data_IF_312706010923
#
_entry.id   IF_312706010923
#
_cell.length_a   1.000
_cell.length_b   1.000
_cell.length_c   1.000
_cell.angle_alpha   90.00
_cell.angle_beta   90.00
_cell.angle_gamma   90.00
#
_symmetry.space_group_name_H-M   'P 1'
#
loop_
_entity.id
_entity.type
_entity.pdbx_description
1 polymer ?
#
# COMPACT_ATOMS: atom_id res chain seq x y z
N UNK A 1 -1.87 23.74 3.49
CA UNK A 1 -1.26 24.77 3.02
C UNK A 1 0.22 24.48 2.27
N UNK A 2 0.53 24.74 0.98
CA UNK A 2 1.94 24.93 0.38
C UNK A 2 1.56 26.30 -0.45
N UNK A 3 2.59 27.12 0.28
CA UNK A 3 2.80 28.86 -0.55
C UNK A 3 1.21 29.47 -0.25
N UNK A 4 0.64 29.41 0.91
CA UNK A 4 -0.85 29.91 1.14
C UNK A 4 -1.71 29.32 0.67
N UNK A 5 -1.66 28.18 -0.31
CA UNK A 5 -3.32 27.17 -1.14
C UNK A 5 -2.89 26.35 -0.07
N UNK A 6 -4.50 25.74 -0.15
CA UNK A 6 -5.09 24.77 0.02
C UNK A 6 -4.28 23.36 -0.93
N UNK A 7 -3.49 22.17 -0.89
CA UNK A 7 -3.57 21.49 -1.84
C UNK A 7 -3.84 20.32 -1.55
N UNK A 8 -4.49 18.97 -1.97
CA UNK A 8 -4.55 17.65 -2.15
C UNK A 8 -3.89 17.00 -2.76
N UNK A 9 -3.70 15.59 -1.85
CA UNK A 9 -2.96 14.35 -2.59
C UNK A 9 -4.15 13.89 -3.01
N UNK A 10 -4.02 13.53 -4.52
CA UNK A 10 -5.19 12.53 -5.30
C UNK A 10 -4.63 11.29 -5.81
N UNK A 11 -3.49 10.55 -5.41
CA UNK A 11 -3.22 9.69 -5.55
C UNK A 11 -2.11 9.45 -4.35
N UNK A 12 -2.73 8.86 -3.42
CA UNK A 12 -2.14 8.28 -2.15
C UNK A 12 -2.74 6.68 -2.24
N UNK A 13 -1.78 5.80 -1.20
CA UNK A 13 -2.06 4.72 -1.57
C UNK A 13 -2.30 4.07 0.12
N UNK A 14 -2.90 3.35 0.47
CA UNK A 14 -2.87 2.02 1.43
C UNK A 14 -2.14 0.94 1.20
N UNK A 15 -1.34 0.60 2.27
CA UNK A 15 -1.00 -0.65 1.96
C UNK A 15 -1.67 -1.75 3.08
N UNK A 16 -2.27 -2.59 2.39
CA UNK A 16 -3.18 -3.90 3.06
C UNK A 16 -2.33 -4.74 3.15
N UNK A 17 -3.37 -4.88 5.07
CA UNK A 17 -2.53 -6.22 5.48
C UNK A 17 -2.84 -7.64 4.37
N UNK A 18 -1.40 -8.26 4.98
CA UNK A 18 -1.03 -9.96 4.64
C UNK A 18 -2.95 -10.76 5.19
N UNK A 19 -3.37 -10.31 6.15
CA UNK A 19 -4.58 -10.68 6.99
C UNK A 19 -5.86 -10.40 6.43
N UNK A 20 -6.07 -9.49 5.70
CA UNK A 20 -7.13 -8.71 4.97
C UNK A 20 -8.30 -10.43 4.49
N UNK A 21 -7.61 -10.87 3.58
CA UNK A 21 -9.06 -11.74 3.08
C UNK A 21 -8.92 -13.12 4.13
N UNK A 22 -8.04 -12.81 5.20
CA UNK A 22 -8.64 -14.11 6.16
C UNK A 22 -9.91 -13.47 6.70
N UNK A 23 -9.50 -12.03 7.23
CA UNK A 23 -10.91 -11.19 8.06
C UNK A 23 -11.70 -11.08 7.21
N UNK A 24 -12.02 -10.89 6.01
CA UNK A 24 -13.25 -10.06 5.62
C UNK A 24 -14.04 -10.47 4.09
N UNK A 25 -13.21 -11.95 3.63
CA UNK A 25 -13.33 -12.48 2.69
C UNK A 25 -14.40 -13.50 3.15
N UNK A 26 -16.01 -13.84 2.72
CA UNK A 26 -16.63 -14.87 2.70
C UNK A 26 -16.04 -16.23 2.74
N UNK A 27 -16.38 -17.19 3.60
CA UNK A 27 -15.74 -18.16 3.95
C UNK A 27 -15.37 -19.35 2.32
N UNK A 28 -16.85 -19.54 1.59
CA UNK A 28 -16.49 -20.27 0.48
C UNK A 28 -15.46 -19.31 -0.49
N UNK A 29 -15.28 -17.98 -0.70
CA UNK A 29 -14.31 -17.88 -1.69
C UNK A 29 -12.52 -17.87 -1.03
N UNK A 30 -12.20 -18.22 0.53
CA UNK A 30 -10.93 -18.04 0.84
C UNK A 30 -10.03 -19.41 0.44
N UNK A 31 -10.46 -20.00 -0.10
CA UNK A 31 -9.50 -21.05 -0.84
C UNK A 31 -8.99 -20.30 -2.12
N UNK A 32 -9.66 -19.70 -2.93
CA UNK A 32 -9.25 -19.03 -4.11
C UNK A 32 -8.72 -16.98 -3.34
N UNK A 33 -8.90 -17.14 -2.28
CA UNK A 33 -8.46 -15.35 -1.89
C UNK A 33 -7.15 -15.61 -2.51
N UNK A 34 -7.20 -13.61 -2.61
CA UNK A 34 -5.76 -13.29 -2.85
C UNK A 34 -4.50 -13.12 -2.11
N UNK A 35 -3.42 -13.21 -2.52
CA UNK A 35 -2.47 -13.38 -1.63
C UNK A 35 -1.00 -12.32 -1.63
N UNK A 36 -1.10 -12.00 -1.13
CA UNK A 36 -0.05 -10.63 -0.98
C UNK A 36 1.30 -10.88 -0.39
N UNK A 37 2.36 -10.80 -1.46
CA UNK A 37 3.84 -10.78 -0.74
C UNK A 37 4.72 -9.75 -0.75
N UNK A 38 4.74 -8.89 0.56
CA UNK A 38 5.40 -7.85 0.64
C UNK A 38 6.82 -8.11 1.11
N UNK A 39 7.70 -7.72 0.49
CA UNK A 39 9.27 -7.91 1.17
C UNK A 39 10.10 -6.24 1.43
N UNK A 40 10.12 -6.23 2.63
CA UNK A 40 11.16 -4.77 3.11
C UNK A 40 12.63 -5.12 2.99
N UNK A 41 13.28 -4.58 2.57
CA UNK A 41 14.97 -4.35 2.78
C UNK A 41 15.77 -3.35 2.76
N UNK A 42 15.71 -2.98 4.65
CA UNK A 42 16.23 -1.74 4.99
C UNK A 42 17.91 -1.34 5.16
N UNK A 43 18.48 -3.11 4.51
CA UNK A 43 19.97 -2.78 4.18
C UNK A 43 20.04 -2.20 3.14
N UNK A 44 19.52 -2.29 2.31
CA UNK A 44 20.00 -2.01 1.04
C UNK A 44 19.62 -0.45 0.73
N UNK A 45 19.62 0.49 1.83
CA UNK A 45 19.77 1.80 0.94
C UNK A 45 20.53 2.38 0.58
N UNK A 46 20.73 2.12 -0.63
CA UNK A 46 21.46 3.49 -2.01
C UNK A 46 21.69 4.36 -1.74
N UNK A 47 22.51 4.90 -0.78
CA UNK A 47 22.62 6.59 -0.46
C UNK A 47 22.50 7.63 -2.24
N UNK A 48 22.13 8.01 -2.49
CA UNK A 48 22.55 8.57 -4.13
C UNK A 48 22.05 10.03 -3.49
N UNK A 49 22.68 10.62 -3.81
CA UNK A 49 22.29 12.54 -3.70
C UNK A 49 21.30 13.09 -4.59
N UNK A 50 20.16 13.92 -3.25
CA UNK A 50 18.92 13.99 -3.47
C UNK A 50 18.44 12.95 -4.19
N UNK A 51 18.38 11.87 -3.80
CA UNK A 51 17.25 10.28 -3.61
C UNK A 51 17.14 9.72 -2.54
N UNK A 52 16.51 9.49 -2.07
CA UNK A 52 16.22 8.46 -0.86
C UNK A 52 16.75 7.55 -0.68
N UNK A 53 17.55 7.04 -0.01
CA UNK A 53 17.80 5.40 0.19
C UNK A 53 16.78 4.82 0.03
N UNK A 54 17.68 3.90 -1.17
CA UNK A 54 16.07 3.06 -1.97
C UNK A 54 15.63 1.87 -0.23
N UNK A 55 14.38 2.27 0.17
CA UNK A 55 13.81 0.94 0.81
C UNK A 55 13.38 0.23 -0.34
N UNK A 56 14.19 -1.11 -0.36
CA UNK A 56 13.95 -2.19 -1.38
C UNK A 56 12.80 -2.40 -0.32
N UNK A 57 11.10 -2.23 -1.08
CA UNK A 57 10.21 -2.46 -1.15
C UNK A 57 10.04 -3.73 -2.91
N UNK A 58 9.72 -4.53 -2.10
CA UNK A 58 9.33 -5.84 -3.25
C UNK A 58 7.81 -6.21 -2.66
N UNK A 59 6.46 -5.82 -3.79
CA UNK A 59 5.36 -6.51 -3.72
C UNK A 59 4.34 -6.97 -5.19
N UNK A 60 4.33 -7.93 -4.93
CA UNK A 60 3.38 -9.01 -5.72
C UNK A 60 2.21 -9.41 -4.85
N UNK A 61 0.70 -9.79 -5.75
CA UNK A 61 0.02 -10.17 -6.01
C UNK A 61 -0.43 -11.20 -6.37
N UNK A 62 -0.97 -12.24 -5.99
CA UNK A 62 -1.12 -13.63 -6.50
C UNK A 62 -2.59 -13.90 -6.72
N UNK A 63 -3.21 -14.39 -7.82
CA UNK A 63 -4.70 -14.36 -7.94
C UNK A 63 -5.27 -15.81 -8.73
N UNK A 64 -5.79 -16.69 -8.10
CA UNK A 64 -6.41 -17.90 -9.21
C UNK A 64 -4.97 -18.40 -9.97
N UNK A 65 -3.48 -18.36 -10.20
CA UNK A 65 -2.67 -18.70 -10.46
C UNK A 65 -1.44 -17.89 -11.18
N UNK A 66 -2.34 -16.46 -11.40
CA UNK A 66 -1.68 -15.40 -11.67
C UNK A 66 -0.85 -14.73 -10.73
N UNK A 67 0.12 -13.91 -10.97
CA UNK A 67 0.97 -13.00 -10.50
C UNK A 67 1.07 -12.19 -10.92
N UNK A 68 0.98 -11.00 -10.59
CA UNK A 68 0.72 -9.19 -10.55
C UNK A 68 2.23 -8.34 -9.64
N UNK A 69 3.44 -8.20 -10.22
CA UNK A 69 4.43 -7.57 -9.44
C UNK A 69 4.11 -6.30 -9.68
N UNK A 70 3.84 -5.61 -8.19
CA UNK A 70 3.29 -3.94 -7.96
C UNK A 70 4.59 -3.16 -8.16
N UNK A 71 5.45 -4.03 -7.17
CA UNK A 71 6.86 -2.62 -7.02
C UNK A 71 8.03 -3.72 -6.85
N UNK A 72 8.90 -3.24 -7.60
CA UNK A 72 10.64 -3.86 -7.57
C UNK A 72 11.66 -2.53 -7.57
N UNK A 73 11.32 -1.97 -6.18
CA UNK A 73 12.48 -0.56 -6.07
C UNK A 73 14.31 -1.36 -6.12
N UNK A 74 14.14 -2.67 -5.95
CA UNK A 74 15.53 -3.24 -6.16
C UNK A 74 16.60 -2.36 -7.01
N UNK A 75 17.83 -3.25 -6.96
CA UNK A 75 18.70 -2.52 -8.31
C UNK A 75 18.36 -2.50 -9.84
N UNK A 76 18.24 -1.71 -10.27
CA UNK A 76 17.64 -1.13 -11.55
C UNK A 76 15.75 -1.44 -11.52
N UNK A 77 15.52 -1.28 -10.40
CA UNK A 77 14.16 -0.81 -10.56
C UNK A 77 13.72 0.71 -10.54
N UNK A 78 12.42 0.75 -10.99
CA UNK A 78 12.10 2.49 -10.99
C UNK A 78 11.66 2.81 -9.01
N UNK A 79 12.72 3.39 -8.62
CA UNK A 79 12.59 3.75 -7.43
C UNK A 79 11.10 4.65 -6.92
N UNK A 80 10.82 4.31 -6.08
CA UNK A 80 9.23 5.17 -5.41
C UNK A 80 9.80 6.81 -5.43
N UNK A 81 9.07 7.17 -6.50
CA UNK A 81 8.82 8.61 -6.28
C UNK A 81 8.52 9.93 -4.91
N UNK A 82 9.34 10.03 -3.89
CA UNK A 82 8.62 10.79 -2.76
C UNK A 82 8.59 11.67 -3.11
N UNK A 83 7.52 12.50 -2.55
CA UNK A 83 7.60 14.33 -2.30
C UNK A 83 8.94 14.62 -0.78
N UNK A 84 9.37 15.55 -0.71
CA UNK A 84 10.14 15.65 0.14
C UNK A 84 9.81 15.99 1.25
N UNK A 85 9.62 15.24 2.54
CA UNK A 85 9.10 14.92 3.88
C UNK A 85 8.20 13.69 3.98
N UNK A 86 7.99 13.36 2.98
CA UNK A 86 7.29 11.90 3.10
C UNK A 86 8.09 10.72 3.54
N UNK A 87 9.38 10.92 2.95
CA UNK A 87 10.53 10.07 3.57
C UNK A 87 10.61 9.52 5.12
N UNK A 88 10.78 11.03 5.53
CA UNK A 88 11.08 10.86 6.98
C UNK A 88 10.31 10.22 7.42
N UNK A 89 8.72 10.65 7.55
CA UNK A 89 7.91 9.94 7.79
C UNK A 89 7.65 8.58 7.95
N UNK A 90 7.80 7.56 6.44
CA UNK A 90 8.25 6.18 6.16
C UNK A 90 9.53 5.58 6.72
N UNK A 91 10.60 6.35 7.11
CA UNK A 91 11.93 5.84 7.86
C UNK A 91 11.38 5.75 8.89
N UNK A 92 10.86 7.12 10.05
CA UNK A 92 10.40 6.90 11.39
C UNK A 92 9.39 5.51 11.77
N UNK A 93 8.35 5.35 10.47
CA UNK A 93 7.50 4.26 10.96
C UNK A 93 7.96 3.18 10.24
N UNK A 94 8.82 2.54 9.56
CA UNK A 94 10.33 1.47 9.17
C UNK A 94 10.83 1.45 10.55
N UNK A 95 11.51 2.49 10.87
CA UNK A 95 12.30 2.39 11.95
C UNK A 95 11.23 2.12 13.57
N UNK A 96 10.10 2.06 13.21
CA UNK A 96 9.57 1.50 14.80
C UNK A 96 8.67 -0.13 14.28
N UNK A 97 8.66 -0.70 13.00
CA UNK A 97 8.34 -1.80 12.83
C UNK A 97 7.47 -2.15 11.91
N UNK A 98 7.02 -1.17 11.64
CA UNK A 98 6.03 -1.43 10.17
C UNK A 98 6.23 -2.57 9.38
N UNK A 99 6.69 -3.77 9.40
CA UNK A 99 7.58 -4.70 8.67
C UNK A 99 6.52 -5.58 7.75
N UNK A 100 4.85 -5.56 8.41
CA UNK A 100 4.16 -6.26 7.57
C UNK A 100 3.06 -5.61 6.73
N UNK A 101 3.98 -4.47 6.35
CA UNK A 101 2.58 -3.56 5.10
C UNK A 101 1.64 -3.13 5.64
N UNK A 102 1.42 -2.50 6.90
CA UNK A 102 0.35 -2.03 8.04
C UNK A 102 1.68 -0.84 8.70
N UNK A 103 1.06 0.58 7.93
CA UNK A 103 1.15 1.59 8.22
C UNK A 103 -0.04 2.37 9.24
N UNK A 104 -0.20 2.57 10.37
CA UNK A 104 -1.03 2.60 10.93
C UNK A 104 -1.97 4.10 10.10
N UNK A 105 -3.09 4.28 10.57
CA UNK A 105 -3.61 5.14 9.89
C UNK A 105 -3.71 6.54 10.27
N UNK A 106 -2.68 7.14 11.69
CA UNK A 106 -1.83 7.87 11.95
C UNK A 106 -0.65 8.44 11.11
N UNK A 107 -0.67 7.24 10.83
CA UNK A 107 0.86 7.40 9.92
C UNK A 107 0.28 8.47 8.53
N UNK A 108 -0.78 8.47 7.79
CA UNK A 108 -1.44 9.71 6.70
C UNK A 108 -1.34 11.25 7.46
N UNK A 109 -2.15 10.89 8.77
CA UNK A 109 -1.84 12.31 8.99
C UNK A 109 -0.76 13.34 9.27
N UNK A 110 0.14 12.49 10.13
CA UNK A 110 1.27 12.98 10.11
C UNK A 110 2.21 13.35 8.51
N UNK A 111 2.04 12.06 7.62
CA UNK A 111 2.46 13.24 6.47
C UNK A 111 1.50 14.21 5.76
N UNK A 112 0.65 14.11 6.14
CA UNK A 112 -0.16 15.64 5.57
C UNK A 112 0.04 16.78 6.59
N UNK A 113 0.34 16.45 7.75
CA UNK A 113 0.88 17.36 8.74
C UNK A 113 2.53 17.83 7.85
N UNK A 114 3.53 16.95 7.72
CA UNK A 114 4.22 17.38 7.93
C UNK A 114 4.74 17.92 6.12
N UNK A 115 4.17 17.39 4.95
CA UNK A 115 4.12 18.34 3.48
C UNK A 115 3.16 19.60 3.61
N UNK A 116 2.28 19.60 4.79
CA UNK A 116 1.24 20.84 4.38
C UNK A 116 0.21 20.02 3.85
N UNK A 117 -0.47 19.14 3.48
CA UNK A 117 -1.61 18.67 2.44
C UNK A 117 -2.69 19.17 3.58
N UNK A 118 -3.54 19.74 2.89
CA UNK A 118 -5.09 19.72 2.99
C UNK A 118 -5.97 18.39 3.34
N UNK A 119 -5.92 17.17 1.88
CA UNK A 119 -6.65 16.19 1.84
C UNK A 119 -5.51 15.36 1.04
N UNK A 120 -6.11 14.17 1.70
CA UNK A 120 -5.46 12.89 0.61
C UNK A 120 -6.58 11.76 0.40
N UNK A 121 -7.12 11.46 -1.15
CA UNK A 121 -7.19 10.75 -1.27
C UNK A 121 -6.80 8.92 -1.82
N UNK A 122 -7.39 8.24 -0.63
CA UNK A 122 -6.66 7.12 -0.48
C UNK A 122 -7.09 5.88 -1.17
N UNK A 123 -6.13 4.92 -2.20
CA UNK A 123 -6.40 3.85 -3.18
C UNK A 123 -5.80 2.88 -2.70
N UNK A 124 -6.31 1.52 -3.27
CA UNK A 124 -5.86 0.33 -2.69
C UNK A 124 -4.39 0.10 -3.64
N UNK A 125 -3.51 -0.58 -2.56
CA UNK A 125 -2.33 -0.91 -3.30
C UNK A 125 -1.81 -2.38 -3.58
N UNK A 126 -1.71 -3.16 -3.14
CA UNK A 126 -1.57 -4.98 -3.70
C UNK A 126 -3.17 -4.86 -4.08
N UNK A 127 -4.34 -4.52 -3.76
CA UNK A 127 -5.87 -4.89 -4.06
C UNK A 127 -6.69 -4.35 -5.22
N UNK A 128 -5.59 -3.18 -5.52
CA UNK A 128 -5.68 -2.70 -7.07
C UNK A 128 -5.75 -4.32 -8.14
N UNK A 129 -5.14 -5.12 -8.29
CA UNK A 129 -4.67 -6.22 -9.16
C UNK A 129 -5.86 -7.76 -8.82
N UNK A 130 -6.43 -7.29 -7.25
CA UNK A 130 -7.32 -8.62 -6.85
C UNK A 130 -8.06 -9.05 -7.85
N UNK A 131 -8.67 -8.23 -8.87
CA UNK A 131 -9.72 -8.66 -10.23
C UNK A 131 -9.79 -8.70 -11.20
N UNK A 132 -7.96 -8.43 -11.28
CA UNK A 132 -7.33 -8.58 -12.85
C UNK A 132 -7.08 -9.40 -13.89
N UNK A 133 -7.59 -11.06 -13.41
CA UNK A 133 -7.59 -12.12 -13.68
C UNK A 133 -8.35 -12.55 -14.76
N UNK A 134 -7.89 -13.51 -15.48
CA UNK A 134 -8.79 -13.39 -16.76
C UNK A 134 -10.02 -14.30 -15.99
N UNK A 135 -11.31 -14.44 -16.47
CA UNK A 135 -12.52 -15.21 -16.13
C UNK A 135 -12.61 -15.65 -15.16
N UNK A 136 -12.42 -14.23 -14.29
CA UNK A 136 -12.54 -14.17 -12.59
C UNK A 136 -14.08 -14.53 -12.95
N UNK A 137 -14.50 -15.40 -11.74
CA UNK A 137 -16.10 -15.98 -11.66
C UNK A 137 -16.86 -14.65 -10.65
N UNK A 138 -17.79 -14.34 -11.54
CA UNK A 138 -18.19 -12.46 -10.82
C UNK A 138 -18.72 -12.43 -9.67
N UNK A 139 -18.98 -13.41 -8.74
CA UNK A 139 -19.64 -13.67 -7.49
C UNK A 139 -18.24 -13.29 -6.82
N UNK A 140 -17.11 -13.77 -7.41
CA UNK A 140 -15.56 -14.11 -6.39
C UNK A 140 -15.79 -12.54 -6.29
N UNK A 141 -15.64 -11.70 -7.78
CA UNK A 141 -15.18 -10.14 -8.05
C UNK A 141 -15.39 -9.71 -7.06
N UNK A 142 -16.87 -9.70 -6.77
CA UNK A 142 -17.83 -8.86 -5.85
C UNK A 142 -17.08 -9.27 -4.46
N UNK A 143 -17.18 -10.58 -4.06
CA UNK A 143 -16.54 -10.54 -2.58
C UNK A 143 -15.44 -10.13 -2.21
N UNK A 144 -14.37 -9.97 -3.23
CA UNK A 144 -12.90 -9.16 -3.21
C UNK A 144 -13.42 -7.33 -2.74
N UNK A 145 -14.16 -7.10 -3.57
CA UNK A 145 -14.58 -5.67 -3.38
C UNK A 145 -15.05 -5.36 -1.90
N UNK A 146 -16.20 -6.30 -1.85
CA UNK A 146 -16.85 -6.58 -0.41
C UNK A 146 -15.74 -6.39 0.63
N UNK A 147 -14.85 -7.71 0.66
CA UNK A 147 -13.70 -7.67 1.74
C UNK A 147 -13.10 -6.42 1.70
N UNK A 148 -12.42 -6.26 0.36
CA UNK A 148 -11.69 -4.36 0.67
C UNK A 148 -12.11 -3.29 1.15
N UNK A 149 -13.94 -3.76 0.73
CA UNK A 149 -14.41 -1.95 0.68
C UNK A 149 -14.70 -2.32 2.83
N UNK A 150 -15.06 -3.54 3.06
CA UNK A 150 -15.37 -3.41 4.71
C UNK A 150 -13.94 -3.39 5.44
N UNK A 151 -13.04 -3.75 5.30
CA UNK A 151 -11.66 -3.67 5.63
C UNK A 151 -11.26 -2.02 5.24
N UNK A 152 -11.29 -1.43 4.18
CA UNK A 152 -10.74 0.04 4.61
C UNK A 152 -11.90 0.71 5.21
N UNK A 153 -12.59 0.60 5.44
CA UNK A 153 -14.09 1.74 6.49
C UNK A 153 -13.80 0.72 7.47
N UNK A 154 -12.94 -0.53 8.16
CA UNK A 154 -12.70 -0.26 9.57
C UNK A 154 -11.57 0.42 9.71
N UNK A 155 -10.51 0.22 8.59
CA UNK A 155 -9.66 0.74 8.96
C UNK A 155 -9.23 2.37 9.09
N UNK A 156 -10.54 3.10 8.52
CA UNK A 156 -10.40 4.74 8.61
C UNK A 156 -11.11 4.75 9.65
N UNK A 157 -11.61 3.82 10.40
CA UNK A 157 -12.78 4.25 11.75
C UNK A 157 -11.93 3.95 12.92
N UNK A 158 -10.95 2.60 12.83
CA UNK A 158 -10.10 2.14 14.67
C UNK A 158 -9.49 3.09 14.47
#
# INVERSE_FOLDING_TARGET
MYKGHRYIDNDSHVLEPSDLWEKYLEPQFRAEAPRTVSRWDSTAALRLPNSIDRIVFHQETHVNGHSFPQFDTGPGGRGIFQMPGVADVYEDLLGRGAYDGIFPKESYAKVMDRTGMDYMALYPTAALTMNAVPNLFPPQAAAHCRAYNNWLHDFLQG
#
